data_IF_891536614412
#
_entry.id   IF_891536614412
#
_cell.length_a   1.000
_cell.length_b   1.000
_cell.length_c   1.000
_cell.angle_alpha   90.00
_cell.angle_beta   90.00
_cell.angle_gamma   90.00
#
_symmetry.space_group_name_H-M   'P 1'
#
loop_
_entity.id
_entity.type
_entity.pdbx_description
1 polymer ?
#
# COMPACT_ATOMS: atom_id res chain seq x y z
N UNK A 1 -8.19 4.10 10.77
CA UNK A 1 -6.59 4.32 11.80
C UNK A 1 -5.83 5.63 11.12
N UNK A 2 -5.28 6.58 11.87
CA UNK A 2 -4.34 7.81 11.30
C UNK A 2 -3.26 6.90 11.34
N UNK A 3 -1.62 7.48 10.75
CA UNK A 3 -0.60 7.24 10.86
C UNK A 3 -0.02 6.91 12.01
N UNK A 4 -0.49 7.94 13.30
CA UNK A 4 0.09 7.85 14.42
C UNK A 4 0.02 6.36 15.17
N UNK A 5 -1.80 6.13 15.06
CA UNK A 5 -2.49 5.55 15.40
C UNK A 5 -1.82 3.66 15.00
N UNK A 6 -1.67 3.95 13.52
CA UNK A 6 -0.93 2.40 12.70
C UNK A 6 0.06 2.04 13.48
N UNK A 7 0.79 3.27 13.59
CA UNK A 7 2.72 3.16 14.41
C UNK A 7 2.35 2.86 15.65
N UNK A 8 1.36 3.02 16.85
CA UNK A 8 1.47 2.66 17.86
C UNK A 8 0.77 1.00 17.77
N UNK A 9 0.02 1.06 16.88
CA UNK A 9 -0.29 -0.80 16.59
C UNK A 9 0.62 -1.72 16.09
N UNK A 10 1.82 -0.83 15.45
CA UNK A 10 3.10 -2.06 15.19
C UNK A 10 4.39 -2.10 16.42
N UNK A 11 3.88 -1.12 17.09
CA UNK A 11 4.86 -0.66 18.40
C UNK A 11 4.45 -1.75 19.57
N UNK A 12 3.42 -1.87 19.56
CA UNK A 12 2.74 -2.83 20.52
C UNK A 12 2.63 -4.27 19.35
N UNK A 13 2.24 -4.63 18.81
CA UNK A 13 2.75 -5.63 18.07
C UNK A 13 3.95 -6.43 18.35
N UNK A 14 5.19 -5.73 18.09
CA UNK A 14 6.26 -5.80 18.26
C UNK A 14 6.36 -6.65 19.60
N UNK A 15 6.18 -5.75 20.65
CA UNK A 15 6.15 -6.53 22.28
C UNK A 15 7.36 -6.17 22.69
N UNK A 16 7.62 -6.69 23.92
CA UNK A 16 9.16 -6.25 25.03
C UNK A 16 9.92 -7.31 24.10
N UNK A 17 10.47 -8.31 23.71
CA UNK A 17 10.82 -9.36 23.21
C UNK A 17 10.73 -9.60 21.28
N UNK A 18 10.72 -8.84 20.51
CA UNK A 18 10.67 -9.19 18.69
C UNK A 18 11.28 -10.38 18.47
N UNK A 19 12.31 -10.70 19.23
CA UNK A 19 13.53 -11.44 18.94
C UNK A 19 12.92 -12.92 19.52
N UNK A 20 12.08 -12.91 20.08
CA UNK A 20 11.61 -14.35 20.55
C UNK A 20 9.86 -14.16 20.15
N UNK A 21 9.29 -13.51 19.60
CA UNK A 21 8.15 -13.55 19.22
C UNK A 21 8.32 -13.99 17.74
N UNK A 22 9.27 -13.47 17.23
CA UNK A 22 9.37 -12.90 15.69
C UNK A 22 11.09 -13.83 15.04
N UNK A 23 11.13 -15.01 15.60
CA UNK A 23 12.81 -15.14 15.88
C UNK A 23 13.42 -15.55 14.51
N UNK A 24 12.47 -15.13 12.95
CA UNK A 24 12.92 -15.57 12.07
C UNK A 24 12.90 -13.76 11.36
N UNK A 25 12.50 -13.04 11.44
CA UNK A 25 12.47 -11.77 11.23
C UNK A 25 13.82 -11.22 12.02
N UNK A 26 14.04 -11.34 13.34
CA UNK A 26 14.35 -10.66 14.40
C UNK A 26 15.50 -11.65 14.67
N UNK A 27 16.54 -12.62 13.95
CA UNK A 27 17.56 -13.27 14.34
C UNK A 27 17.94 -12.86 16.01
N UNK A 28 18.46 -11.66 16.08
CA UNK A 28 19.36 -11.36 17.10
C UNK A 28 18.69 -10.51 18.15
N UNK A 29 19.15 -10.83 19.20
CA UNK A 29 18.46 -9.74 20.49
C UNK A 29 18.45 -8.26 19.76
N UNK A 30 17.20 -7.49 20.05
CA UNK A 30 17.51 -6.03 19.75
C UNK A 30 17.28 -5.02 20.81
N UNK A 31 18.12 -4.21 20.34
CA UNK A 31 18.07 -2.64 21.79
C UNK A 31 16.83 -2.57 22.51
N UNK A 32 16.76 -3.05 23.77
CA UNK A 32 14.86 -3.00 24.09
C UNK A 32 14.61 -1.26 24.57
N UNK A 33 14.96 -0.06 23.89
CA UNK A 33 14.98 0.94 24.17
C UNK A 33 13.45 1.31 22.89
N UNK A 34 13.22 2.45 23.84
CA UNK A 34 11.56 3.09 23.28
C UNK A 34 11.90 3.34 21.65
N UNK A 35 13.17 4.09 21.62
CA UNK A 35 13.95 4.70 20.37
C UNK A 35 14.04 3.87 19.29
N UNK A 36 14.75 3.00 19.66
CA UNK A 36 15.21 1.98 18.85
C UNK A 36 13.63 0.84 18.34
N UNK A 37 12.37 0.56 19.30
CA UNK A 37 11.59 0.07 19.10
C UNK A 37 10.40 0.88 17.70
N UNK A 38 10.46 2.17 18.24
CA UNK A 38 9.96 2.76 17.42
C UNK A 38 10.56 3.10 15.99
N UNK A 39 11.56 3.01 15.59
CA UNK A 39 12.44 3.43 14.73
C UNK A 39 11.94 1.94 13.87
N UNK A 40 12.28 0.57 14.55
CA UNK A 40 11.51 -0.53 13.94
C UNK A 40 10.17 -0.44 13.52
N UNK A 41 9.25 -0.03 14.36
CA UNK A 41 7.70 -0.09 14.24
C UNK A 41 7.35 1.22 12.39
N UNK A 42 8.34 1.92 12.28
CA UNK A 42 8.14 3.14 11.73
C UNK A 42 8.78 2.29 10.31
N UNK A 43 9.74 1.40 10.59
CA UNK A 43 10.08 0.83 9.43
C UNK A 43 9.69 -0.30 8.85
N UNK A 44 8.54 -0.89 9.58
CA UNK A 44 7.61 -2.53 8.97
C UNK A 44 6.37 -1.29 9.04
N UNK A 45 5.77 -0.59 9.30
CA UNK A 45 4.71 0.98 8.61
C UNK A 45 5.34 0.94 7.14
N UNK A 46 6.13 1.56 7.03
CA UNK A 46 6.48 2.14 5.59
C UNK A 46 6.58 0.85 4.98
N UNK A 47 7.32 -0.42 5.15
CA UNK A 47 7.52 -1.57 4.00
C UNK A 47 6.03 -1.85 3.80
N UNK A 48 5.11 -2.22 4.51
CA UNK A 48 4.14 -2.45 4.65
C UNK A 48 2.81 -1.72 3.74
N UNK A 49 3.33 -0.74 3.87
CA UNK A 49 2.25 0.62 2.79
C UNK A 49 2.98 0.44 1.78
N UNK A 50 4.37 0.76 1.43
CA UNK A 50 5.15 0.28 -0.18
C UNK A 50 4.39 -1.11 -0.61
N UNK A 51 4.47 -2.13 0.00
CA UNK A 51 3.64 -3.31 -0.26
C UNK A 51 2.15 -3.15 -0.43
N UNK A 52 1.80 -2.68 -0.17
CA UNK A 52 0.00 -2.11 -0.07
C UNK A 52 -0.11 -1.80 -1.41
N UNK A 53 0.75 -0.68 -1.53
CA UNK A 53 0.64 0.72 -2.75
C UNK A 53 1.31 -0.41 -4.14
N UNK A 54 1.62 -1.10 -3.74
CA UNK A 54 2.14 -2.56 -4.90
C UNK A 54 0.83 -3.38 -4.92
N UNK A 55 -0.03 -3.72 -4.23
CA UNK A 55 -0.76 -4.67 -4.24
C UNK A 55 -0.45 -5.89 -3.76
N UNK A 56 1.06 -5.87 -3.16
CA UNK A 56 1.29 -6.84 -2.19
C UNK A 56 1.02 -7.41 -1.02
N UNK A 57 0.81 -8.58 -0.63
CA UNK A 57 0.59 -9.27 0.77
C UNK A 57 2.18 -9.26 0.97
N UNK A 58 2.07 -10.02 2.40
CA UNK A 58 2.92 -10.77 2.98
C UNK A 58 2.96 -12.27 2.84
N UNK A 59 1.67 -12.79 2.99
CA UNK A 59 1.46 -14.04 1.90
C UNK A 59 1.95 -14.09 0.71
N UNK A 60 1.72 -13.06 -0.22
CA UNK A 60 2.43 -12.89 -1.73
C UNK A 60 3.60 -12.83 -2.09
N UNK A 61 4.42 -12.00 -1.14
CA UNK A 61 5.32 -12.24 -0.92
C UNK A 61 6.62 -13.26 -0.33
N UNK A 62 5.82 -14.06 0.47
CA UNK A 62 6.36 -15.30 0.82
C UNK A 62 6.36 -16.55 -0.64
N UNK A 63 5.11 -16.52 -1.01
CA UNK A 63 4.92 -17.32 -2.25
C UNK A 63 5.78 -17.16 -3.47
N UNK A 64 5.95 -15.81 -3.61
CA UNK A 64 7.03 -15.37 -4.65
C UNK A 64 8.20 -15.60 -4.27
N UNK A 65 8.83 -16.00 -3.15
CA UNK A 65 9.75 -16.07 -2.30
C UNK A 65 10.17 -17.50 -2.41
N UNK A 66 9.35 -18.60 -2.89
CA UNK A 66 9.35 -19.89 -3.27
C UNK A 66 9.24 -20.95 -1.70
N UNK A 67 8.91 -19.98 -0.65
CA UNK A 67 8.39 -20.59 1.00
C UNK A 67 10.12 -20.01 1.11
N UNK A 68 11.22 -19.56 0.28
CA UNK A 68 12.62 -19.95 1.52
C UNK A 68 13.09 -18.94 2.12
N UNK A 69 12.10 -17.92 1.88
CA UNK A 69 12.28 -16.96 3.31
C UNK A 69 11.12 -17.21 3.97
N UNK A 70 11.22 -17.66 5.10
CA UNK A 70 10.65 -17.86 6.18
C UNK A 70 10.31 -16.68 7.25
N UNK A 71 11.04 -15.38 6.75
CA UNK A 71 10.92 -14.12 7.77
C UNK A 71 9.35 -13.61 7.46
N UNK A 72 8.84 -13.74 5.90
CA UNK A 72 7.81 -13.35 5.63
C UNK A 72 6.37 -14.20 6.17
N UNK A 73 6.62 -15.25 7.12
CA UNK A 73 5.78 -16.10 8.12
C UNK A 73 5.46 -14.91 9.19
N UNK A 74 6.61 -14.86 9.70
CA UNK A 74 6.64 -14.02 10.82
C UNK A 74 6.29 -12.61 10.96
N UNK A 75 6.80 -11.97 9.19
CA UNK A 75 5.95 -10.66 9.30
C UNK A 75 4.24 -11.07 9.09
N UNK A 76 4.01 -11.66 8.50
CA UNK A 76 2.36 -11.85 8.26
C UNK A 76 2.09 -11.83 10.00
N UNK A 77 2.47 -13.30 10.59
CA UNK A 77 2.41 -12.91 12.24
C UNK A 77 2.06 -11.28 13.26
N UNK A 78 3.06 -10.83 12.69
CA UNK A 78 2.87 -9.32 13.33
C UNK A 78 2.25 -8.64 12.47
N UNK A 79 1.55 -8.37 11.24
CA UNK A 79 0.59 -7.55 10.87
C UNK A 79 -0.26 -8.15 11.34
N UNK A 80 -0.68 -9.27 11.54
CA UNK A 80 -1.77 -10.14 12.16
C UNK A 80 -2.01 -9.24 13.58
N UNK A 81 -1.16 -9.12 14.53
CA UNK A 81 -0.98 -8.60 15.81
C UNK A 81 -1.38 -7.09 15.88
N UNK A 82 -1.04 -6.36 14.86
CA UNK A 82 -0.98 -4.99 15.01
C UNK A 82 -2.44 -4.50 14.39
N UNK A 83 -3.26 -5.97 13.13
CA UNK A 83 -4.32 -5.49 12.71
C UNK A 83 -5.50 -5.89 14.30
N UNK A 84 -5.06 -7.08 15.24
CA UNK A 84 -5.77 -7.34 16.68
C UNK A 84 -5.54 -6.27 17.31
N UNK A 85 -4.85 -5.43 17.34
CA UNK A 85 -4.60 -4.11 18.26
C UNK A 85 -5.53 -3.22 17.82
N UNK A 86 -5.48 -2.58 16.44
CA UNK A 86 -6.18 -1.43 15.83
C UNK A 86 -7.52 -1.79 16.30
N UNK A 87 -8.30 -3.17 16.00
CA UNK A 87 -9.45 -3.91 15.97
C UNK A 87 -10.12 -3.19 17.36
N UNK A 88 -9.30 -3.76 18.28
CA UNK A 88 -9.52 -3.49 19.69
C UNK A 88 -9.59 -2.08 20.08
N UNK A 89 -9.12 -1.10 19.58
CA UNK A 89 -9.68 -0.01 19.66
C UNK A 89 -10.60 0.73 18.62
N UNK A 90 -11.27 -0.41 17.89
CA UNK A 90 -12.25 -0.08 17.15
C UNK A 90 -11.75 1.32 16.24
N UNK A 91 -10.55 0.82 15.38
CA UNK A 91 -9.77 1.61 14.23
C UNK A 91 -9.61 0.29 13.49
N UNK A 92 -9.84 0.54 12.38
CA UNK A 92 -9.34 -0.15 10.61
C UNK A 92 -8.47 0.05 10.15
N UNK A 93 -7.66 -0.83 9.93
CA UNK A 93 -6.57 -0.66 8.82
C UNK A 93 -6.32 -0.57 7.84
N UNK A 94 -5.24 0.99 7.57
CA UNK A 94 -5.61 1.60 6.39
C UNK A 94 -5.14 0.21 5.37
N UNK A 95 -4.65 -0.48 5.10
CA UNK A 95 -4.22 -1.36 4.35
C UNK A 95 -5.01 -2.16 4.22
N UNK A 96 -6.36 -2.85 4.73
CA UNK A 96 -6.98 -3.53 4.48
C UNK A 96 -8.26 -2.62 4.03
N UNK A 97 -8.41 -1.72 4.87
CA UNK A 97 -9.77 -0.06 3.46
C UNK A 97 -8.80 -0.30 2.23
N UNK A 98 -7.62 0.11 1.87
CA UNK A 98 -7.16 0.25 0.64
C UNK A 98 -7.43 -0.65 -0.62
N UNK A 99 -7.84 -1.83 -0.06
CA UNK A 99 -8.17 -3.52 -0.41
C UNK A 99 -10.05 -3.26 -0.80
N UNK A 100 -10.57 -2.74 0.22
CA UNK A 100 -11.70 -2.95 0.20
C UNK A 100 -12.70 -1.50 -0.51
N UNK A 101 -12.19 -0.41 -0.61
CA UNK A 101 -12.94 0.79 -0.99
C UNK A 101 -13.15 1.14 -2.37
N UNK A 102 -12.38 0.37 -3.29
CA UNK A 102 -12.90 0.10 -4.45
C UNK A 102 -14.33 -0.32 -4.87
N UNK A 103 -14.23 -1.60 -4.15
CA UNK A 103 -16.24 -2.22 -5.02
C UNK A 103 -17.18 -1.51 -3.94
N UNK A 104 -17.19 -0.75 -2.97
CA UNK A 104 -18.09 0.04 -2.64
C UNK A 104 -18.38 1.39 -3.11
N UNK A 105 -16.75 2.07 -3.59
CA UNK A 105 -17.58 3.15 -4.92
C UNK A 105 -18.06 2.81 -6.07
N UNK A 106 -17.57 1.55 -6.60
CA UNK A 106 -17.92 1.50 -7.71
C UNK A 106 -19.60 1.11 -7.41
N UNK A 107 -20.38 0.55 -6.60
CA UNK A 107 -21.53 0.05 -6.32
C UNK A 107 -22.13 1.57 -6.16
N UNK A 108 -21.58 2.67 -5.64
CA UNK A 108 -22.14 3.76 -5.76
C UNK A 108 -22.51 4.62 -6.91
N UNK A 109 -21.11 4.51 -7.60
CA UNK A 109 -21.46 5.40 -8.59
C UNK A 109 -22.16 4.38 -9.98
N UNK A 110 -22.35 3.19 -9.92
CA UNK A 110 -23.30 2.35 -10.91
C UNK A 110 -24.90 2.74 -10.28
N UNK A 111 -24.73 2.73 -8.79
CA UNK A 111 -26.72 2.96 -8.98
C UNK A 111 -26.68 4.81 -9.04
N UNK A 112 -25.39 5.76 -9.03
CA UNK A 112 -25.88 6.97 -9.86
C UNK A 112 -25.57 7.60 -11.40
N UNK A 113 -25.06 6.53 -11.90
CA UNK A 113 -24.89 7.03 -13.46
C UNK A 113 -23.50 7.72 -13.07
N UNK A 114 -22.30 7.52 -12.32
CA UNK A 114 -21.61 8.53 -12.21
C UNK A 114 -20.38 8.22 -13.25
N UNK A 115 -19.19 8.71 -13.29
CA UNK A 115 -18.17 8.46 -14.26
C UNK A 115 -16.90 8.64 -12.90
N UNK A 116 -15.80 8.14 -13.51
CA UNK A 116 -14.60 8.62 -12.87
C UNK A 116 -13.91 9.10 -13.66
N UNK A 117 -13.12 10.29 -13.36
CA UNK A 117 -12.10 11.25 -13.76
C UNK A 117 -10.95 11.07 -13.01
N UNK A 118 -9.82 10.54 -13.70
CA UNK A 118 -8.36 10.55 -13.19
C UNK A 118 -7.26 11.92 -13.66
N UNK A 119 -7.48 13.10 -12.87
CA UNK A 119 -6.84 14.32 -13.76
C UNK A 119 -5.60 14.71 -12.93
N UNK A 120 -4.15 14.68 -14.11
CA UNK A 120 -3.12 14.76 -14.10
C UNK A 120 -2.43 14.36 -12.77
N UNK A 121 -2.73 12.47 -12.44
CA UNK A 121 -1.67 11.96 -11.60
C UNK A 121 -0.58 11.82 -11.56
N UNK A 122 0.22 11.97 -11.03
CA UNK A 122 1.97 11.60 -10.87
C UNK A 122 2.19 10.21 -10.74
N UNK A 123 0.76 9.50 -9.75
CA UNK A 123 1.58 7.63 -9.61
C UNK A 123 0.15 7.15 -9.79
N UNK A 124 -0.16 6.60 -10.26
CA UNK A 124 -1.65 5.60 -9.52
C UNK A 124 -1.19 4.71 -9.09
N UNK A 125 -1.15 4.02 -8.03
CA UNK A 125 -0.99 2.67 -7.20
C UNK A 125 -1.51 1.83 -7.77
N UNK A 126 -1.24 0.60 -7.75
CA UNK A 126 -1.03 -1.07 -8.80
C UNK A 126 -3.13 -1.11 -8.31
N UNK A 127 -3.14 -1.09 -6.46
CA UNK A 127 -4.56 -1.48 -6.08
C UNK A 127 -5.27 -0.89 -7.37
N UNK A 128 -5.12 0.91 -6.91
CA UNK A 128 -6.17 1.69 -7.83
C UNK A 128 -6.40 1.58 -9.13
N UNK A 129 -5.04 1.00 -10.08
CA UNK A 129 -5.44 0.17 -11.38
C UNK A 129 -6.16 -0.53 -11.72
N UNK A 130 -6.37 -1.56 -10.78
CA UNK A 130 -6.94 -2.96 -10.80
C UNK A 130 -8.65 -2.02 -10.54
N UNK A 131 -8.56 -1.78 -9.78
CA UNK A 131 -10.16 -0.64 -9.41
C UNK A 131 -11.02 -0.42 -10.31
N UNK A 132 -9.91 0.92 -10.88
CA UNK A 132 -10.65 1.71 -12.40
C UNK A 132 -10.57 0.42 -13.47
N UNK A 133 -9.89 -0.46 -13.52
CA UNK A 133 -10.26 -1.54 -14.56
C UNK A 133 -11.23 -2.14 -14.43
N UNK A 134 -11.58 -2.91 -13.07
CA UNK A 134 -13.00 -3.25 -12.36
C UNK A 134 -13.67 -1.91 -13.01
N UNK A 135 -14.06 -1.05 -12.40
CA UNK A 135 -14.57 -0.34 -12.56
C UNK A 135 -15.41 -0.27 -14.31
N UNK A 136 -14.77 -0.05 -15.11
CA UNK A 136 -14.49 0.28 -16.51
C UNK A 136 -15.31 -1.33 -16.65
N UNK A 137 -14.69 -2.47 -17.18
CA UNK A 137 -14.82 -3.51 -16.96
C UNK A 137 -16.62 -4.25 -16.61
N UNK A 138 -17.21 -3.63 -15.51
CA UNK A 138 -18.40 -3.19 -14.95
C UNK A 138 -19.30 -2.09 -15.52
N UNK A 139 -18.75 -1.23 -16.42
CA UNK A 139 -19.91 -0.50 -17.30
C UNK A 139 -19.53 0.76 -16.37
N UNK A 140 -18.78 1.53 -15.77
CA UNK A 140 -18.65 2.66 -15.16
C UNK A 140 -17.70 3.49 -16.31
N UNK A 141 -18.05 4.34 -16.83
CA UNK A 141 -16.55 5.03 -17.61
C UNK A 141 -15.41 5.78 -16.80
N UNK A 142 -14.29 5.31 -16.94
CA UNK A 142 -12.75 6.08 -16.66
C UNK A 142 -12.41 7.13 -17.90
N UNK A 143 -12.31 8.42 -17.33
CA UNK A 143 -11.64 8.92 -18.07
C UNK A 143 -10.33 9.16 -17.64
N UNK A 144 -9.29 9.41 -18.02
CA UNK A 144 -7.51 9.94 -17.93
C UNK A 144 -7.67 11.39 -18.40
N UNK A 145 -7.38 12.42 -17.76
CA UNK A 145 -7.05 13.89 -18.22
C UNK A 145 -5.54 14.01 -17.62
N UNK A 146 -4.57 14.50 -18.75
CA UNK A 146 -3.32 15.36 -18.40
C UNK A 146 -3.57 17.15 -19.48
N UNK A 147 -2.88 17.74 -18.48
CA UNK A 147 -2.73 19.08 -18.58
C UNK A 147 -1.12 18.98 -19.11
N UNK A 148 -1.42 18.73 -20.40
CA UNK A 148 -0.15 18.92 -21.22
C UNK A 148 -0.19 19.35 -22.62
N UNK A 149 0.59 19.54 -23.78
CA UNK A 149 0.37 19.79 -25.10
C UNK A 149 0.00 18.38 -25.40
N UNK A 150 -0.40 18.21 -26.73
CA UNK A 150 -0.56 16.96 -27.41
C UNK A 150 0.47 16.19 -27.61
N UNK A 151 1.35 16.53 -28.11
CA UNK A 151 3.02 16.58 -28.99
C UNK A 151 3.56 15.73 -27.21
N UNK A 152 3.24 15.89 -26.07
CA UNK A 152 3.46 15.13 -25.12
C UNK A 152 3.09 13.97 -24.81
N UNK A 153 1.77 13.48 -25.16
CA UNK A 153 1.00 12.49 -25.32
C UNK A 153 1.66 11.08 -24.84
N UNK A 154 3.45 11.20 -25.56
CA UNK A 154 3.63 9.76 -25.46
C UNK A 154 4.88 9.68 -24.27
N UNK A 155 5.01 10.75 -23.50
CA UNK A 155 5.63 10.96 -22.22
C UNK A 155 5.02 10.49 -20.76
N UNK A 156 3.38 9.80 -21.02
CA UNK A 156 2.61 9.27 -20.08
C UNK A 156 2.00 8.01 -20.57
N UNK A 157 1.92 7.69 -19.17
CA UNK A 157 1.39 6.06 -19.86
C UNK A 157 -0.10 5.64 -19.55
N UNK A 158 -0.58 4.73 -20.11
CA UNK A 158 -1.96 4.58 -20.15
C UNK A 158 -3.21 5.16 -19.28
N UNK A 159 -2.45 5.54 -18.29
CA UNK A 159 -3.32 5.90 -16.68
C UNK A 159 -2.54 7.45 -16.62
N UNK A 160 -1.98 8.14 -17.44
CA UNK A 160 -1.73 9.56 -17.69
C UNK A 160 -0.36 10.14 -16.63
N UNK A 161 0.19 8.73 -16.05
CA UNK A 161 1.26 8.79 -15.08
C UNK A 161 2.62 9.87 -16.30
N UNK A 162 3.22 10.43 -15.45
CA UNK A 162 4.70 10.91 -16.77
C UNK A 162 5.77 9.19 -16.25
N UNK A 163 6.34 8.95 -17.71
CA UNK A 163 7.12 8.49 -17.76
C UNK A 163 8.20 9.16 -17.27
N UNK A 164 9.37 8.02 -16.35
CA UNK A 164 10.39 9.12 -15.91
C UNK A 164 11.30 8.90 -17.05
N UNK A 165 11.42 8.04 -17.55
CA UNK A 165 12.74 7.78 -18.57
C UNK A 165 12.53 8.94 -20.13
N UNK A 166 11.21 9.26 -20.08
CA UNK A 166 10.74 10.66 -21.11
C UNK A 166 11.25 11.62 -20.39
N UNK A 167 10.87 11.80 -19.01
CA UNK A 167 11.69 12.92 -18.21
C UNK A 167 12.56 13.37 -17.63
N UNK A 168 13.07 12.55 -17.56
CA UNK A 168 14.88 12.13 -17.03
C UNK A 168 15.79 12.77 -18.00
N UNK A 169 15.72 12.96 -19.47
CA UNK A 169 16.53 13.32 -20.44
C UNK A 169 15.94 14.56 -21.12
N UNK A 170 15.10 15.16 -20.22
CA UNK A 170 14.86 16.81 -20.28
C UNK A 170 15.69 17.87 -20.14
N UNK A 171 15.82 18.86 -20.31
CA UNK A 171 16.75 19.91 -19.68
C UNK A 171 15.98 20.56 -19.07
N UNK A 172 16.36 21.06 -18.09
CA UNK A 172 15.77 21.93 -17.06
C UNK A 172 15.86 23.13 -17.37
N UNK A 173 14.57 24.06 -17.79
CA UNK A 173 14.69 25.47 -18.50
C UNK A 173 14.76 26.28 -17.80
#
# INVERSE_FOLDING_TARGET
>A
ASAPEELAGWLLALGDSPHRLYPRLFPRAMPEDFSSMLEMAGSLQNLRHAMANQGISCIMAHHACAGRDERWTDMERLEEQCTQQLESWKLENRTSMKAEAPPRLLNSLRETGGNIILACAAEVPAPLRHALRHAESNGVPVQIWIHAPEEEAASFDSWGCPLPEEWSRRPIK
#
